data_IF_049164101444
#
_entry.id   IF_049164101444
#
_cell.length_a   1.000
_cell.length_b   1.000
_cell.length_c   1.000
_cell.angle_alpha   90.00
_cell.angle_beta   90.00
_cell.angle_gamma   90.00
#
_symmetry.space_group_name_H-M   'P 1'
#
loop_
_entity.id
_entity.type
_entity.pdbx_description
1 polymer ?
#
# COMPACT_ATOMS: atom_id res chain seq x y z
N UNK A 1 13.45 26.11 5.91
CA UNK A 1 13.41 27.39 6.02
C UNK A 1 12.13 28.41 5.80
N UNK A 2 11.17 28.37 5.02
CA UNK A 2 10.32 29.15 5.02
C UNK A 2 9.24 29.35 6.26
N UNK A 3 9.12 27.85 6.75
CA UNK A 3 8.09 27.68 8.28
C UNK A 3 9.13 28.85 9.63
N UNK A 4 10.59 29.03 9.28
CA UNK A 4 10.83 30.16 10.18
C UNK A 4 11.28 31.42 9.66
N UNK A 5 10.71 31.59 8.79
CA UNK A 5 10.89 32.92 7.65
C UNK A 5 12.55 32.68 8.15
N UNK A 6 13.57 32.23 7.85
CA UNK A 6 15.04 32.45 7.55
C UNK A 6 15.72 32.32 8.74
N UNK A 7 15.20 31.91 9.81
CA UNK A 7 15.74 32.19 11.09
C UNK A 7 15.19 33.53 12.11
N UNK A 8 13.99 34.40 11.40
CA UNK A 8 13.38 35.18 12.16
C UNK A 8 12.79 34.86 13.88
N UNK A 9 12.14 33.39 13.59
CA UNK A 9 11.45 32.73 14.46
C UNK A 9 11.15 31.31 14.50
N UNK A 10 11.07 30.60 15.66
CA UNK A 10 10.95 29.31 16.27
C UNK A 10 10.15 28.72 15.27
N UNK A 11 9.88 27.63 14.73
CA UNK A 11 8.81 26.61 14.58
C UNK A 11 8.29 25.74 15.55
N UNK A 12 6.95 25.68 15.18
CA UNK A 12 6.05 24.87 15.99
C UNK A 12 5.64 23.83 15.48
N UNK A 13 4.50 23.22 16.11
CA UNK A 13 4.30 21.54 15.53
C UNK A 13 2.97 21.84 14.21
N UNK A 14 2.52 23.00 14.19
CA UNK A 14 1.47 23.48 13.54
C UNK A 14 1.97 23.69 11.88
N UNK A 15 3.19 24.15 12.24
CA UNK A 15 4.65 24.06 10.85
C UNK A 15 4.94 23.22 9.88
N UNK A 16 5.29 22.35 11.20
CA UNK A 16 5.65 20.87 10.93
C UNK A 16 4.22 20.22 10.41
N UNK A 17 3.82 20.05 10.50
CA UNK A 17 2.03 19.25 10.06
C UNK A 17 1.93 19.88 8.48
N UNK A 18 1.73 21.26 8.23
CA UNK A 18 1.48 22.24 7.61
C UNK A 18 2.09 22.22 6.11
N UNK A 19 3.49 22.40 6.39
CA UNK A 19 4.63 22.63 5.65
C UNK A 19 5.47 21.08 4.91
N UNK A 20 5.16 20.12 5.89
CA UNK A 20 5.74 19.14 5.30
C UNK A 20 5.09 17.68 5.57
N UNK A 21 4.54 17.77 6.81
CA UNK A 21 3.17 15.84 6.78
C UNK A 21 2.11 16.22 6.08
N UNK A 22 1.67 17.35 5.14
CA UNK A 22 0.63 17.50 4.66
C UNK A 22 0.72 17.16 3.41
N UNK A 23 2.09 17.73 2.68
CA UNK A 23 2.55 17.84 1.47
C UNK A 23 3.00 15.80 1.21
N UNK A 24 3.86 15.35 2.49
CA UNK A 24 4.13 14.04 2.57
C UNK A 24 2.62 13.39 2.26
N UNK A 25 1.83 13.14 3.27
CA UNK A 25 0.45 12.66 3.53
C UNK A 25 0.18 12.49 1.74
N UNK A 26 -0.34 13.65 1.35
CA UNK A 26 -0.54 13.81 0.13
C UNK A 26 0.16 13.23 -1.60
N UNK A 27 1.63 13.10 -1.10
CA UNK A 27 2.30 11.94 -1.82
C UNK A 27 2.28 10.35 -1.48
N UNK A 28 2.22 10.18 -0.20
CA UNK A 28 2.59 8.74 -0.27
C UNK A 28 1.37 8.21 0.19
N UNK A 29 0.15 8.89 1.27
CA UNK A 29 -1.41 8.29 1.51
C UNK A 29 -1.55 6.97 0.54
N UNK A 30 -1.03 7.09 -0.62
CA UNK A 30 -1.61 5.95 -1.46
C UNK A 30 -1.10 4.64 -1.39
N UNK A 31 0.41 4.78 -1.18
CA UNK A 31 1.75 3.77 -0.41
C UNK A 31 1.28 3.74 0.67
N UNK A 32 0.87 4.34 1.75
CA UNK A 32 0.88 3.55 2.75
C UNK A 32 -0.72 2.94 3.00
N UNK A 33 -1.79 3.41 2.20
CA UNK A 33 -2.73 2.45 2.47
C UNK A 33 -2.81 0.93 1.58
N UNK A 34 -2.23 0.96 0.81
CA UNK A 34 -1.88 0.03 -0.15
C UNK A 34 -1.38 -1.13 0.80
N UNK A 35 -0.13 -0.42 1.15
CA UNK A 35 0.87 -1.60 2.10
C UNK A 35 -0.25 -1.94 3.54
N UNK A 36 -0.92 -1.33 4.25
CA UNK A 36 -1.90 -1.26 5.26
C UNK A 36 -3.17 -2.80 4.58
N UNK A 37 -3.65 -2.47 3.45
CA UNK A 37 -4.44 -3.37 2.71
C UNK A 37 -3.77 -4.78 2.54
N UNK A 38 -2.73 -4.71 2.08
CA UNK A 38 -1.62 -5.75 2.11
C UNK A 38 -1.33 -6.47 3.33
N UNK A 39 -0.73 -5.68 4.58
CA UNK A 39 -0.70 -6.11 5.67
C UNK A 39 -1.98 -7.08 6.51
N UNK A 40 -3.19 -6.38 6.23
CA UNK A 40 -4.90 -7.13 6.63
C UNK A 40 -4.79 -8.67 6.09
N UNK A 41 -4.75 -8.06 4.69
CA UNK A 41 -5.05 -9.67 3.68
C UNK A 41 -4.06 -10.51 3.95
N UNK A 42 -2.84 -10.24 4.23
CA UNK A 42 -1.88 -11.33 4.04
C UNK A 42 -1.41 -11.50 5.42
N UNK A 43 -1.30 -11.01 6.34
CA UNK A 43 -0.31 -11.11 7.66
C UNK A 43 -1.61 -12.05 8.88
N UNK A 44 -2.75 -11.77 9.07
CA UNK A 44 -3.82 -11.71 9.78
C UNK A 44 -3.62 -13.70 9.63
N UNK A 45 -3.16 -13.96 8.74
CA UNK A 45 -3.05 -16.25 8.95
C UNK A 45 -1.94 -16.90 8.48
N UNK A 46 -1.97 -18.11 8.94
CA UNK A 46 -0.56 -18.46 7.92
C UNK A 46 -0.83 -18.99 6.06
N UNK A 47 -2.33 -18.92 6.12
CA UNK A 47 -2.66 -19.59 4.67
C UNK A 47 -2.68 -18.19 3.81
N UNK A 48 -3.32 -16.93 4.38
CA UNK A 48 -2.85 -15.49 3.71
C UNK A 48 -1.35 -15.14 3.45
N UNK A 49 -0.65 -15.51 4.46
CA UNK A 49 1.04 -15.27 4.07
C UNK A 49 1.31 -16.68 3.37
N UNK A 50 1.12 -17.71 3.05
CA UNK A 50 1.28 -18.82 1.83
C UNK A 50 0.73 -17.85 0.76
N UNK A 51 -0.47 -17.57 0.27
CA UNK A 51 -1.07 -17.17 -0.72
C UNK A 51 -0.49 -15.75 -0.94
N UNK A 52 0.02 -14.95 0.04
CA UNK A 52 1.08 -13.77 -0.52
C UNK A 52 2.40 -14.41 -0.98
N UNK A 53 3.18 -16.16 -0.79
CA UNK A 53 4.05 -16.10 -1.58
C UNK A 53 3.82 -16.13 -2.65
N UNK A 54 2.62 -16.81 -3.19
CA UNK A 54 2.57 -17.42 -4.44
C UNK A 54 2.20 -16.30 -5.17
N UNK A 55 1.64 -14.98 -5.09
CA UNK A 55 1.00 -13.93 -5.60
C UNK A 55 2.57 -13.09 -5.62
N UNK A 56 3.69 -13.16 -5.06
CA UNK A 56 4.93 -12.34 -5.14
C UNK A 56 5.95 -13.36 -5.76
N UNK A 57 5.56 -15.03 -6.57
CA UNK A 57 5.70 -15.56 -7.93
C UNK A 57 5.82 -14.97 -9.05
N UNK A 58 4.82 -14.39 -9.13
CA UNK A 58 4.06 -13.25 -10.83
C UNK A 58 5.14 -12.48 -10.84
N UNK A 59 5.55 -12.71 -11.99
CA UNK A 59 6.71 -11.50 -12.52
C UNK A 59 6.00 -10.32 -13.23
N UNK A 60 4.74 -10.31 -12.79
CA UNK A 60 4.21 -8.94 -13.09
C UNK A 60 4.18 -8.33 -11.78
N UNK A 61 3.81 -8.94 -10.40
CA UNK A 61 4.15 -8.69 -9.55
C UNK A 61 5.65 -8.56 -8.82
N UNK A 62 6.41 -8.82 -9.02
CA UNK A 62 7.48 -8.69 -9.09
C UNK A 62 8.33 -7.40 -9.25
N UNK A 63 7.94 -6.90 -11.20
CA UNK A 63 8.41 -6.06 -11.74
C UNK A 63 7.73 -4.80 -11.29
N UNK A 64 6.28 -4.71 -10.92
CA UNK A 64 6.07 -3.46 -9.99
C UNK A 64 6.38 -3.02 -8.78
N UNK A 65 6.35 -4.52 -7.73
CA UNK A 65 7.24 -4.42 -6.66
C UNK A 65 8.40 -3.85 -6.86
N UNK A 66 9.37 -3.98 -7.69
CA UNK A 66 10.52 -3.58 -8.04
C UNK A 66 11.10 -2.23 -8.49
N UNK A 67 10.07 -1.65 -9.39
CA UNK A 67 9.62 -0.34 -9.85
C UNK A 67 9.35 0.18 -8.93
N UNK A 68 8.19 0.02 -7.90
CA UNK A 68 7.78 1.01 -6.62
C UNK A 68 8.76 0.96 -5.81
N UNK A 69 10.01 -0.06 -5.34
CA UNK A 69 11.10 0.01 -4.82
C UNK A 69 11.68 0.87 -5.11
N UNK A 70 12.35 0.99 -5.89
CA UNK A 70 13.30 1.29 -6.99
C UNK A 70 13.01 2.94 -6.91
N UNK A 71 11.99 3.29 -7.35
CA UNK A 71 11.59 4.84 -7.66
C UNK A 71 10.82 5.60 -6.62
N UNK A 72 10.50 4.39 -5.53
CA UNK A 72 9.97 5.04 -4.36
C UNK A 72 8.53 5.75 -4.50
N UNK A 73 7.96 5.43 -5.66
CA UNK A 73 6.20 5.37 -5.72
C UNK A 73 5.29 4.32 -6.23
N UNK A 74 4.16 4.62 -5.98
CA UNK A 74 3.17 3.40 -6.31
C UNK A 74 3.47 3.01 -7.77
N UNK A 75 3.84 2.41 -8.57
CA UNK A 75 3.71 1.50 -9.83
C UNK A 75 2.58 1.83 -10.41
N UNK A 76 2.60 2.47 -11.69
CA UNK A 76 1.28 2.58 -12.45
C UNK A 76 0.94 1.29 -13.27
N UNK A 77 0.24 0.15 -12.94
CA UNK A 77 -0.29 -1.07 -13.35
C UNK A 77 -0.57 -0.91 -14.44
N UNK A 78 -0.92 -1.57 -15.21
CA UNK A 78 -1.61 -1.95 -16.29
C UNK A 78 -3.18 -2.37 -15.51
N UNK A 79 -4.25 -1.70 -15.69
CA UNK A 79 -5.24 -2.07 -15.24
C UNK A 79 -5.94 -3.28 -15.56
N UNK A 80 -5.88 -3.68 -16.55
CA UNK A 80 -6.43 -5.18 -16.92
C UNK A 80 -5.64 -6.60 -16.62
N UNK A 81 -4.00 -6.15 -16.27
CA UNK A 81 -2.94 -7.20 -15.23
C UNK A 81 -3.45 -6.91 -14.00
N UNK A 82 -3.80 -5.58 -13.28
CA UNK A 82 -4.41 -5.27 -12.11
C UNK A 82 -5.49 -6.13 -11.66
N UNK A 83 -6.69 -6.21 -12.71
CA UNK A 83 -7.36 -7.19 -12.47
C UNK A 83 -7.59 -8.73 -12.61
N UNK A 84 -6.75 -9.06 -13.50
CA UNK A 84 -6.78 -10.17 -13.47
C UNK A 84 -5.68 -10.87 -12.02
N UNK A 85 -4.87 -10.19 -11.74
CA UNK A 85 -3.98 -10.75 -10.41
C UNK A 85 -4.65 -10.76 -9.18
N UNK A 86 -5.64 -9.55 -8.96
CA UNK A 86 -6.62 -9.37 -8.28
C UNK A 86 -7.49 -10.34 -8.26
N UNK A 87 -8.20 -10.96 -8.97
CA UNK A 87 -8.94 -12.38 -9.59
C UNK A 87 -8.64 -13.55 -9.22
N UNK A 88 -7.14 -13.89 -9.36
CA UNK A 88 -6.05 -14.56 -9.06
C UNK A 88 -5.77 -15.22 -7.36
N UNK A 89 -5.54 -13.45 -6.52
CA UNK A 89 -5.40 -13.47 -5.38
C UNK A 89 -6.69 -13.76 -4.65
N UNK A 90 -7.82 -13.35 -5.29
CA UNK A 90 -9.11 -13.78 -4.65
C UNK A 90 -9.10 -15.22 -4.76
N UNK A 91 -8.72 -15.55 -6.10
CA UNK A 91 -8.59 -17.43 -6.50
C UNK A 91 -8.00 -18.47 -5.14
N UNK A 92 -6.65 -17.30 -5.05
CA UNK A 92 -6.13 -18.16 -3.75
C UNK A 92 -6.42 -18.49 -2.20
N UNK A 93 -7.00 -16.68 -1.97
CA UNK A 93 -7.75 -16.75 -0.53
C UNK A 93 -9.10 -17.59 -0.72
N UNK A 94 -9.78 -17.57 -1.87
CA UNK A 94 -11.31 -18.34 -1.39
C UNK A 94 -10.81 -20.18 -1.53
N UNK A 95 -9.85 -20.00 -2.36
CA UNK A 95 -8.92 -21.51 -2.35
C UNK A 95 -9.10 -22.30 -0.43
N UNK A 96 -8.50 -21.14 -0.46
CA UNK A 96 -7.51 -20.96 1.56
C UNK A 96 -8.80 -20.69 2.56
N UNK A 97 -10.34 -20.85 1.94
CA UNK A 97 -11.38 -20.17 2.72
C UNK A 97 -11.30 -18.69 3.68
N UNK A 98 -10.71 -18.10 3.39
CA UNK A 98 -10.53 -16.63 4.33
C UNK A 98 -11.27 -15.36 3.65
N UNK A 99 -11.71 -15.45 2.45
CA UNK A 99 -12.81 -14.56 1.68
C UNK A 99 -13.87 -13.82 2.62
N UNK A 100 -14.68 -14.96 3.07
CA UNK A 100 -15.84 -14.69 3.99
C UNK A 100 -15.31 -13.87 5.01
N UNK A 101 -13.82 -13.55 5.94
CA UNK A 101 -13.91 -12.67 6.77
C UNK A 101 -13.28 -11.35 6.11
N UNK A 102 -12.86 -11.09 5.06
CA UNK A 102 -12.53 -9.52 4.19
C UNK A 102 -13.53 -9.08 3.78
N UNK A 103 -14.62 -10.09 3.16
CA UNK A 103 -15.60 -9.00 2.80
C UNK A 103 -16.51 -8.28 3.98
N UNK A 104 -16.79 -8.97 4.97
CA UNK A 104 -17.21 -8.47 6.20
C UNK A 104 -16.40 -6.87 6.64
N UNK A 105 -15.73 -6.96 6.34
CA UNK A 105 -14.45 -5.99 6.82
C UNK A 105 -14.61 -4.68 6.03
N UNK A 106 -14.93 -4.86 4.80
CA UNK A 106 -14.65 -4.15 4.15
C UNK A 106 -15.86 -2.98 3.83
N UNK A 107 -16.53 -3.75 4.64
CA UNK A 107 -18.40 -2.59 4.46
C UNK A 107 -18.37 -1.18 5.77
N UNK A 108 -17.24 -1.05 6.55
CA UNK A 108 -16.61 -0.15 6.89
C UNK A 108 -16.12 0.91 5.99
#
# INVERSE_FOLDING_TARGET
VAASEGGTRMINESDLKREYLRKWDREYFGTFKFLDVLEKVFYGSNAGREALVEVCADEYVQRMTFESYLYKRLAKGNPWKDSKMLMNTIGSLVRCNLVGKVMDFTKV
#
